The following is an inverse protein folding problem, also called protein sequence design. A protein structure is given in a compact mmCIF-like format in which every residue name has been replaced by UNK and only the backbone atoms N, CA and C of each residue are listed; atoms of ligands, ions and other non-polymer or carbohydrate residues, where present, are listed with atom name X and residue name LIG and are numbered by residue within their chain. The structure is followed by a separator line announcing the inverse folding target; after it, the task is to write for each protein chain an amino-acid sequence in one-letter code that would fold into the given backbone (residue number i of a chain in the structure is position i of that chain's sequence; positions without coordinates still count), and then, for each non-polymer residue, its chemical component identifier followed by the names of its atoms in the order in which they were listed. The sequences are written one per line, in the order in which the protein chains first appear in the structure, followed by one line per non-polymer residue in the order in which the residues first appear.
data_IF_326125056611
#
_entry.id   IF_326125056611
#
_cell.length_a   1.000
_cell.length_b   1.000
_cell.length_c   1.000
_cell.angle_alpha   90.00
_cell.angle_beta   90.00
_cell.angle_gamma   90.00
#
_symmetry.space_group_name_H-M   'P 1'
#
loop_
_entity.id
_entity.type
_entity.pdbx_description
1 polymer ?
#
# COMPACT_ATOMS: atom_id res chain seq x y z
N UNK A 1 -12.01 -40.61 1.07
CA UNK A 1 -12.22 -39.86 -0.29
C UNK A 1 -11.06 -39.03 -0.29
N UNK A 2 -10.23 -38.82 -1.06
CA UNK A 2 -9.35 -37.85 -1.17
C UNK A 2 -10.03 -36.53 -1.80
N UNK A 3 -10.29 -35.62 -1.03
CA UNK A 3 -11.09 -34.13 -1.44
C UNK A 3 -9.66 -33.69 -2.70
N UNK A 4 -10.35 -33.84 -3.87
CA UNK A 4 -9.57 -33.21 -5.16
C UNK A 4 -8.95 -31.96 -4.85
N UNK A 5 -8.07 -31.59 -5.07
CA UNK A 5 -7.39 -29.86 -4.85
C UNK A 5 -7.89 -29.27 -5.58
N UNK A 6 -8.64 -28.54 -5.05
CA UNK A 6 -9.69 -27.45 -5.79
C UNK A 6 -8.68 -27.26 -6.56
N UNK A 7 -9.22 -26.58 -8.06
CA UNK A 7 -8.48 -25.94 -9.23
C UNK A 7 -8.26 -24.29 -9.08
N UNK A 8 -7.46 -23.53 -9.92
CA UNK A 8 -7.51 -22.28 -9.83
C UNK A 8 -8.37 -21.49 -10.37
N UNK A 9 -9.74 -21.89 -10.81
CA UNK A 9 -11.13 -21.78 -11.45
C UNK A 9 -11.78 -21.17 -9.82
N UNK A 10 -12.17 -22.41 -9.02
CA UNK A 10 -12.68 -22.75 -8.23
C UNK A 10 -11.89 -21.87 -6.92
N UNK A 11 -10.73 -21.59 -7.18
CA UNK A 11 -10.13 -20.48 -6.08
C UNK A 11 -10.31 -19.16 -6.60
N UNK A 12 -10.49 -18.82 -7.43
CA UNK A 12 -10.71 -17.57 -7.92
C UNK A 12 -12.01 -16.82 -7.90
N UNK A 13 -13.14 -18.33 -8.07
CA UNK A 13 -14.60 -18.06 -7.55
C UNK A 13 -14.47 -18.26 -5.88
N UNK A 14 -13.99 -18.57 -4.97
CA UNK A 14 -13.89 -18.95 -3.98
C UNK A 14 -13.40 -17.41 -3.13
N UNK A 15 -12.26 -16.69 -3.79
CA UNK A 15 -12.21 -15.72 -3.51
C UNK A 15 -13.02 -14.33 -4.07
N UNK A 16 -13.68 -14.56 -4.68
CA UNK A 16 -15.23 -13.69 -5.17
C UNK A 16 -16.14 -13.68 -4.49
N UNK A 17 -16.27 -14.68 -3.93
CA UNK A 17 -17.49 -15.15 -2.90
C UNK A 17 -16.95 -14.57 -1.87
N UNK A 18 -15.49 -14.83 -1.43
CA UNK A 18 -15.31 -13.90 0.05
C UNK A 18 -14.68 -12.84 0.11
N UNK A 19 -14.68 -11.78 -1.00
CA UNK A 19 -14.84 -10.50 -1.12
C UNK A 19 -16.19 -9.93 -1.15
N UNK A 20 -17.41 -10.65 -1.60
CA UNK A 20 -18.87 -10.08 -1.63
C UNK A 20 -18.86 -10.48 0.17
N UNK A 21 -18.65 -11.38 0.21
CA UNK A 21 -18.83 -11.50 1.97
C UNK A 21 -18.33 -10.52 3.25
N UNK A 22 -16.98 -10.09 2.33
CA UNK A 22 -16.26 -9.21 3.04
C UNK A 22 -15.21 -9.77 4.65
N UNK A 23 -14.79 -11.33 3.62
CA UNK A 23 -14.22 -12.02 3.91
C UNK A 23 -12.48 -12.27 3.59
N UNK A 24 -11.94 -11.46 4.01
CA UNK A 24 -10.78 -10.83 3.83
C UNK A 24 -9.22 -12.07 3.64
N UNK A 25 -9.70 -12.09 5.24
CA UNK A 25 -8.92 -13.47 5.18
C UNK A 25 -8.42 -14.69 4.58
N UNK A 26 -10.01 -15.10 4.69
CA UNK A 26 -10.17 -16.46 3.66
C UNK A 26 -9.68 -15.86 2.00
N UNK A 27 -10.33 -14.68 1.80
CA UNK A 27 -10.09 -13.93 0.38
C UNK A 27 -8.13 -14.24 0.28
N UNK A 28 -8.08 -13.53 0.80
CA UNK A 28 -6.10 -14.01 0.92
C UNK A 28 -5.77 -15.64 0.93
N UNK A 29 -6.12 -16.74 1.51
CA UNK A 29 -6.03 -17.60 1.08
C UNK A 29 -6.24 -18.56 0.31
N UNK A 30 -7.15 -17.73 -0.56
CA UNK A 30 -7.64 -18.76 -1.76
C UNK A 30 -6.60 -18.15 -2.53
N UNK A 31 -6.40 -16.74 -2.98
CA UNK A 31 -5.38 -15.72 -3.60
C UNK A 31 -4.17 -16.85 -4.17
N UNK A 32 -3.91 -16.79 -2.08
CA UNK A 32 -2.09 -17.82 -1.91
C UNK A 32 -2.34 -18.94 -2.94
N UNK A 33 -3.86 -19.95 -3.31
CA UNK A 33 -3.74 -20.86 -3.55
C UNK A 33 -3.71 -20.65 -5.17
N UNK A 34 -4.01 -19.52 -5.45
CA UNK A 34 -4.21 -19.39 -7.05
C UNK A 34 -2.91 -18.98 -7.65
N UNK A 35 -1.81 -18.11 -6.93
CA UNK A 35 -0.57 -17.89 -6.96
C UNK A 35 0.20 -19.13 -7.09
N UNK A 36 0.03 -20.03 -5.91
CA UNK A 36 0.94 -21.61 -6.31
C UNK A 36 0.45 -22.32 -7.48
N UNK A 37 -1.02 -22.47 -7.82
CA UNK A 37 -1.44 -22.84 -8.70
C UNK A 37 -0.91 -22.28 -9.96
N UNK A 38 -0.63 -21.17 -10.12
CA UNK A 38 -0.39 -20.73 -11.67
C UNK A 38 1.06 -21.29 -12.22
N UNK A 39 2.07 -21.47 -11.02
CA UNK A 39 3.38 -22.10 -10.92
C UNK A 39 4.48 -20.41 -11.71
N UNK A 40 4.62 -20.09 -12.44
CA UNK A 40 5.73 -19.65 -13.37
C UNK A 40 4.56 -18.45 -14.26
N UNK A 41 3.53 -19.31 -14.69
CA UNK A 41 2.58 -18.48 -15.22
C UNK A 41 1.95 -17.40 -14.83
N UNK A 42 1.95 -16.32 -15.22
CA UNK A 42 1.55 -14.97 -14.87
C UNK A 42 -0.43 -14.46 -14.91
N UNK A 43 -0.32 -13.86 -13.90
CA UNK A 43 -1.62 -13.72 -13.39
C UNK A 43 -2.76 -13.05 -14.23
N UNK A 44 -3.72 -13.05 -14.74
CA UNK A 44 -4.45 -12.56 -15.26
C UNK A 44 -5.26 -11.31 -14.68
N UNK A 45 -5.51 -9.83 -15.32
CA UNK A 45 -5.66 -9.06 -14.21
C UNK A 45 -6.52 -9.19 -13.48
N UNK A 46 -7.71 -9.65 -13.31
CA UNK A 46 -8.60 -9.97 -12.76
C UNK A 46 -8.03 -10.83 -11.29
N UNK A 47 -7.02 -11.86 -11.28
CA UNK A 47 -6.59 -12.40 -10.15
C UNK A 47 -5.80 -11.50 -9.44
N UNK A 48 -4.96 -10.36 -10.60
CA UNK A 48 -3.76 -9.84 -10.18
C UNK A 48 -4.52 -8.58 -8.91
N UNK A 49 -6.14 -8.29 -9.62
CA UNK A 49 -6.78 -7.09 -8.46
C UNK A 49 -7.24 -7.66 -7.60
N UNK A 50 -7.65 -9.17 -7.46
CA UNK A 50 -8.56 -9.60 -6.37
C UNK A 50 -7.55 -10.07 -5.30
N UNK A 51 -6.47 -10.41 -5.50
CA UNK A 51 -4.87 -10.32 -5.01
C UNK A 51 -4.78 -9.31 -4.10
N UNK A 52 -4.50 -8.34 -4.57
CA UNK A 52 -4.29 -6.61 -4.13
C UNK A 52 -5.55 -6.22 -3.28
N UNK A 53 -6.93 -6.48 -3.89
CA UNK A 53 -7.73 -6.46 -3.02
C UNK A 53 -7.53 -6.97 -1.62
N UNK A 54 -7.72 -8.37 -1.70
CA UNK A 54 -7.67 -9.56 -0.70
C UNK A 54 -6.96 -8.73 0.67
N UNK A 55 -5.04 -8.58 -0.02
CA UNK A 55 -4.65 -7.82 1.15
C UNK A 55 -4.57 -6.92 1.63
N UNK A 56 -4.78 -5.89 0.60
CA UNK A 56 -5.21 -4.85 0.66
C UNK A 56 -6.18 -3.92 1.99
N UNK A 57 -7.13 -4.71 2.13
CA UNK A 57 -8.38 -5.02 3.23
C UNK A 57 -7.70 -5.36 4.33
N UNK A 58 -7.05 -6.59 4.17
CA UNK A 58 -6.68 -7.12 5.50
C UNK A 58 -5.37 -6.27 6.09
N UNK A 59 -4.64 -6.05 5.34
CA UNK A 59 -3.65 -4.71 6.20
C UNK A 59 -4.33 -3.70 6.64
N UNK A 60 -5.29 -3.07 6.04
CA UNK A 60 -6.03 -2.30 6.35
C UNK A 60 -6.68 -1.58 7.38
N UNK A 61 -6.77 -3.32 7.81
CA UNK A 61 -8.04 -3.33 9.50
C UNK A 61 -6.82 -3.31 10.12
N UNK A 62 -5.40 -3.74 9.68
CA UNK A 62 -4.66 -4.39 11.25
C UNK A 62 -4.09 -2.94 11.57
N UNK A 63 -3.77 -2.20 10.41
CA UNK A 63 -3.00 -0.89 10.42
C UNK A 63 -3.84 0.07 11.14
N UNK A 64 -5.54 0.19 10.93
CA UNK A 64 -5.93 0.91 11.25
C UNK A 64 -6.20 0.69 13.34
N UNK A 65 -6.56 -1.07 13.28
CA UNK A 65 -6.11 -1.38 14.84
C UNK A 65 -4.39 -1.10 15.50
N UNK A 66 -3.36 -0.88 14.50
CA UNK A 66 -2.28 -0.37 15.45
C UNK A 66 -2.49 1.25 15.65
N UNK A 67 -2.98 1.73 14.95
CA UNK A 67 -3.02 3.01 15.17
C UNK A 67 -4.24 3.62 16.18
N UNK A 68 -4.92 2.66 16.87
CA UNK A 68 -5.77 3.10 17.69
C UNK A 68 -5.38 2.47 18.73
N UNK A 69 -4.07 1.42 19.07
CA UNK A 69 -4.00 0.49 20.38
C UNK A 69 -2.39 1.90 20.25
N UNK A 70 -1.87 2.26 19.51
CA UNK A 70 -0.79 3.11 19.61
C UNK A 70 -1.31 4.70 20.19
N UNK A 71 -2.33 4.86 19.91
CA UNK A 71 -2.66 6.30 20.35
C UNK A 71 -3.18 6.14 21.86
N UNK A 72 -4.40 4.83 21.82
CA UNK A 72 -4.02 4.89 23.50
C UNK A 72 -3.40 4.52 24.22
N UNK A 73 -2.13 3.81 24.14
CA UNK A 73 -0.76 3.65 24.45
C UNK A 73 -0.35 4.72 25.23
N UNK A 74 0.21 5.94 23.92
CA UNK A 74 0.58 7.26 24.32
C UNK A 74 -0.78 8.16 25.01
N UNK A 75 -1.84 7.90 25.01
CA UNK A 75 -2.52 8.93 26.08
C UNK A 75 -2.63 8.26 27.56
N UNK A 76 -2.60 6.61 27.82
CA UNK A 76 -2.06 5.80 29.24
C UNK A 76 -1.11 6.24 29.48
N UNK A 77 0.21 6.69 28.89
CA UNK A 77 1.77 6.58 29.48
C UNK A 77 1.39 8.16 30.27
N UNK A 78 0.98 9.58 29.17
CA UNK A 78 0.77 10.92 29.29
C UNK A 78 -0.33 11.07 30.67
N UNK A 79 -1.39 9.78 31.15
CA UNK A 79 -1.76 10.01 32.33
C UNK A 79 -1.03 9.50 33.64
N UNK A 80 0.21 8.86 33.06
CA UNK A 80 0.74 8.20 34.24
C UNK A 80 0.28 6.86 34.36
N UNK A 81 -0.56 6.23 33.87
CA UNK A 81 -1.19 4.87 33.90
C UNK A 81 -0.72 3.96 33.74
N UNK A 82 0.65 3.89 34.23
CA UNK A 82 1.65 2.91 34.11
C UNK A 82 1.26 0.75 33.75
N UNK A 83 0.13 1.00 34.41
CA UNK A 83 -0.36 -0.62 34.42
C UNK A 83 -0.65 -0.44 32.72
N UNK A 84 -2.03 0.92 32.66
CA UNK A 84 -2.79 0.31 31.20
C UNK A 84 -1.63 0.34 30.37
N UNK A 85 -0.88 1.79 30.51
CA UNK A 85 0.41 2.05 29.22
C UNK A 85 1.07 0.67 28.57
N UNK A 86 1.22 -0.19 30.08
CA UNK A 86 2.03 -1.75 29.70
C UNK A 86 1.02 -2.67 29.26
N UNK A 87 0.03 -2.94 29.38
CA UNK A 87 -1.01 -3.61 29.08
C UNK A 87 -1.43 -3.51 27.27
N UNK A 88 -1.29 -2.27 26.89
CA UNK A 88 -1.13 -1.56 25.64
C UNK A 88 -0.29 -1.70 24.81
N UNK A 89 0.37 -1.59 25.69
CA UNK A 89 1.96 -1.99 24.48
C UNK A 89 2.26 -3.47 24.70
N UNK A 90 2.04 -4.38 25.42
CA UNK A 90 1.70 -5.65 25.23
C UNK A 90 0.35 -6.08 23.79
N UNK A 91 -0.72 -5.63 24.33
CA UNK A 91 -1.35 -5.68 22.86
C UNK A 91 -1.07 -5.31 21.21
N UNK A 92 -0.28 -4.11 21.80
CA UNK A 92 0.30 -3.53 20.32
C UNK A 92 0.97 -4.25 19.60
N UNK A 93 2.47 -4.33 20.32
CA UNK A 93 3.16 -5.58 19.76
C UNK A 93 2.32 -6.92 18.89
N UNK A 94 1.32 -7.65 19.81
CA UNK A 94 0.67 -8.93 18.86
C UNK A 94 0.38 -8.45 17.57
N UNK A 95 -0.23 -7.24 17.49
CA UNK A 95 -0.87 -6.40 16.06
C UNK A 95 0.42 -6.34 15.49
N UNK A 96 1.85 -6.34 16.11
CA UNK A 96 3.01 -5.97 15.08
C UNK A 96 3.67 -6.96 14.78
N UNK A 97 2.82 -7.98 15.50
CA UNK A 97 3.26 -9.17 14.66
C UNK A 97 2.76 -9.96 13.28
N UNK A 98 1.05 -9.61 14.06
CA UNK A 98 0.29 -9.92 12.96
C UNK A 98 0.31 -9.11 11.58
N UNK A 99 0.48 -7.62 11.66
CA UNK A 99 1.21 -7.04 10.29
C UNK A 99 2.57 -7.50 10.14
N UNK A 100 3.84 -7.93 10.22
CA UNK A 100 4.53 -8.51 10.31
C UNK A 100 4.16 -9.65 9.64
N UNK A 101 3.77 -10.71 9.95
CA UNK A 101 3.68 -11.76 9.15
C UNK A 101 2.88 -11.58 7.97
N UNK A 102 1.63 -10.69 7.87
CA UNK A 102 1.04 -9.81 6.22
C UNK A 102 2.09 -9.66 5.78
N UNK A 103 2.61 -8.63 5.98
CA UNK A 103 3.95 -8.30 4.52
C UNK A 103 4.38 -9.45 4.98
N UNK A 104 5.14 -10.11 5.63
CA UNK A 104 6.06 -11.39 5.43
C UNK A 104 5.28 -12.01 4.29
N UNK A 105 4.21 -12.34 4.33
CA UNK A 105 3.69 -12.96 3.28
C UNK A 105 3.58 -12.87 2.10
N UNK A 106 2.79 -11.88 1.72
CA UNK A 106 3.32 -11.05 0.41
C UNK A 106 4.22 -10.80 -0.11
N UNK A 107 5.31 -10.28 0.14
CA UNK A 107 6.60 -9.70 -0.30
C UNK A 107 7.02 -11.22 -0.29
N UNK A 108 7.10 -12.73 0.16
CA UNK A 108 7.61 -13.76 -0.08
C UNK A 108 7.13 -14.22 -2.02
N UNK A 109 5.76 -13.75 -1.97
CA UNK A 109 4.78 -14.18 -3.03
C UNK A 109 5.57 -12.99 -4.16
N UNK A 110 5.55 -11.69 -4.08
CA UNK A 110 6.09 -10.84 -4.69
C UNK A 110 7.09 -11.25 -5.11
N UNK A 111 8.46 -11.80 -4.77
CA UNK A 111 9.83 -11.99 -4.75
C UNK A 111 10.18 -13.61 -5.24
N UNK A 112 9.36 -14.27 -4.81
CA UNK A 112 9.97 -15.75 -5.37
C UNK A 112 8.87 -15.90 -6.69
N UNK A 113 7.85 -15.51 -6.66
CA UNK A 113 6.77 -16.08 -7.98
C UNK A 113 6.05 -14.88 -8.78
N UNK A 114 5.86 -13.67 -8.17
CA UNK A 114 5.02 -12.83 -8.88
C UNK A 114 5.68 -11.59 -10.15
N UNK A 115 6.83 -11.51 -9.48
CA UNK A 115 7.67 -10.33 -10.22
C UNK A 115 8.12 -10.93 -11.20
N UNK A 116 9.08 -12.32 -10.91
CA UNK A 116 9.69 -13.27 -12.27
C UNK A 116 8.81 -13.49 -13.13
N UNK A 117 7.66 -13.57 -12.65
CA UNK A 117 6.27 -13.87 -13.64
C UNK A 117 5.81 -13.11 -14.36
N UNK A 118 5.83 -11.71 -14.30
CA UNK A 118 5.26 -10.76 -15.17
C UNK A 118 6.53 -9.77 -16.27
N UNK A 119 5.66 -10.96 -17.52
CA UNK A 119 6.11 -10.09 -18.44
C UNK A 119 5.38 -8.98 -19.16
N UNK A 120 4.27 -8.61 -18.73
CA UNK A 120 3.40 -7.51 -19.25
C UNK A 120 4.17 -6.30 -18.27
N UNK A 121 4.31 -5.28 -18.59
CA UNK A 121 5.08 -3.83 -18.12
C UNK A 121 3.78 -3.37 -17.14
N UNK A 122 2.98 -3.35 -17.39
CA UNK A 122 1.68 -3.18 -16.30
C UNK A 122 1.94 -4.21 -15.02
N UNK A 123 1.92 -5.48 -15.09
CA UNK A 123 1.99 -6.16 -13.79
C UNK A 123 3.27 -6.59 -13.58
N UNK A 124 4.23 -5.51 -13.62
CA UNK A 124 5.85 -5.52 -13.17
C UNK A 124 5.81 -4.32 -12.63
N UNK A 125 5.42 -3.18 -13.40
CA UNK A 125 5.06 -2.15 -12.19
C UNK A 125 4.21 -2.27 -11.10
N UNK A 126 3.11 -2.54 -11.23
CA UNK A 126 1.87 -3.01 -10.18
C UNK A 126 2.76 -4.08 -8.98
N UNK A 127 3.30 -4.99 -9.31
CA UNK A 127 4.03 -5.86 -8.47
C UNK A 127 5.06 -5.41 -7.41
N UNK A 128 5.64 -4.11 -8.34
CA UNK A 128 6.77 -3.61 -7.27
C UNK A 128 6.24 -2.48 -6.63
N UNK A 129 5.30 -1.64 -7.44
CA UNK A 129 4.48 -0.85 -6.08
C UNK A 129 3.91 -1.48 -4.86
N UNK A 130 3.57 -2.84 -5.09
CA UNK A 130 2.89 -3.08 -4.16
C UNK A 130 3.73 -3.95 -3.33
N UNK A 131 5.06 -4.13 -3.85
CA UNK A 131 6.61 -4.49 -2.94
C UNK A 131 6.48 -3.35 -2.25
N UNK A 132 6.80 -2.04 -2.83
CA UNK A 132 7.12 -0.52 -2.39
C UNK A 132 6.10 -0.46 -0.99
N UNK A 133 4.77 -0.97 -1.27
CA UNK A 133 3.67 -0.63 -0.48
C UNK A 133 3.72 -1.26 0.42
N UNK A 134 4.00 -2.67 0.97
CA UNK A 134 4.14 -3.60 1.82
C UNK A 134 5.55 -3.22 2.78
N UNK A 135 6.90 -3.10 2.03
CA UNK A 135 8.04 -2.31 3.23
C UNK A 135 7.69 -1.12 3.75
N UNK A 136 6.53 -0.12 2.84
CA UNK A 136 6.07 1.22 3.50
C UNK A 136 5.31 1.03 4.95
N UNK A 137 4.53 0.10 4.77
CA UNK A 137 3.87 -0.40 6.40
C UNK A 137 4.98 -1.06 7.27
N UNK A 138 5.60 -1.68 6.49
CA UNK A 138 6.52 -2.36 8.20
C UNK A 138 7.27 -0.75 8.35
N UNK A 139 7.61 -0.02 7.53
CA UNK A 139 8.59 1.40 7.85
C UNK A 139 7.50 1.81 8.72
N UNK A 140 6.16 1.92 8.62
CA UNK A 140 5.44 2.78 9.75
C UNK A 140 5.29 2.20 11.34
N UNK A 141 5.58 0.98 11.23
CA UNK A 141 5.69 0.51 12.64
C UNK A 141 7.40 0.18 13.59
N UNK A 142 7.69 -0.47 12.39
CA UNK A 142 9.34 -1.46 12.79
C UNK A 142 10.01 0.17 13.47
N UNK A 143 11.12 -0.03 14.32
CA UNK A 143 11.97 1.02 14.91
C UNK A 143 13.35 0.59 14.44
N UNK A 144 14.13 2.04 14.90
CA UNK A 144 15.67 1.94 14.27
C UNK A 144 16.08 1.03 13.01
N UNK A 145 16.36 0.12 13.05
CA UNK A 145 17.29 -0.37 12.13
C UNK A 145 16.74 -1.55 11.49
N UNK A 146 15.23 -1.63 11.98
CA UNK A 146 14.33 -2.60 11.05
C UNK A 146 13.49 -1.29 10.25
N UNK A 147 13.29 -0.50 10.84
CA UNK A 147 12.50 0.84 10.11
C UNK A 147 13.55 1.64 9.07
N UNK A 148 14.99 1.46 9.15
CA UNK A 148 15.76 1.91 7.68
C UNK A 148 15.53 0.77 6.63
N UNK A 149 15.74 -0.37 7.18
CA UNK A 149 15.84 -1.15 6.17
C UNK A 149 14.76 -1.22 5.31
N UNK A 150 13.61 -1.02 5.87
CA UNK A 150 11.65 -1.41 5.29
C UNK A 150 12.13 -0.07 4.66
N UNK A 151 12.23 1.47 4.78
CA UNK A 151 12.13 2.53 4.08
C UNK A 151 13.08 2.38 2.89
N UNK A 152 14.37 1.96 3.03
CA UNK A 152 15.69 1.64 1.65
C UNK A 152 15.01 0.32 1.15
N UNK A 153 14.36 -0.51 1.36
CA UNK A 153 13.28 -1.68 0.52
C UNK A 153 12.14 -0.87 -0.32
N UNK A 154 11.76 0.53 0.44
CA UNK A 154 10.73 0.69 0.09
C UNK A 154 11.06 1.70 -1.28
N UNK A 155 11.86 1.81 -1.06
CA UNK A 155 13.07 3.22 -2.00
C UNK A 155 13.33 2.59 -2.86
N UNK A 156 14.05 1.71 -3.32
CA UNK A 156 14.51 0.58 -4.26
C UNK A 156 13.35 0.01 -5.08
N UNK A 157 12.30 -0.51 -4.02
CA UNK A 157 10.97 -1.34 -4.68
C UNK A 157 10.29 -0.17 -5.71
N UNK A 158 10.14 1.29 -5.25
CA UNK A 158 9.24 2.45 -5.72
C UNK A 158 10.16 2.68 -6.84
N UNK A 159 11.39 2.71 -6.67
CA UNK A 159 12.06 3.86 -7.97
C UNK A 159 12.30 2.80 -8.98
N UNK A 160 12.46 1.19 -8.55
CA UNK A 160 12.41 0.20 -10.29
C UNK A 160 11.52 0.11 -10.81
N UNK A 161 10.03 0.14 -9.64
CA UNK A 161 8.51 1.26 -10.41
C UNK A 161 8.19 2.17 -11.26
N UNK A 162 9.20 2.65 -10.79
CA UNK A 162 8.95 4.25 -11.31
C UNK A 162 9.99 4.40 -12.76
N UNK A 163 11.01 3.85 -13.04
CA UNK A 163 11.96 3.67 -13.63
C UNK A 163 11.20 3.42 -14.85
N UNK A 164 10.68 2.36 -15.09
CA UNK A 164 10.00 1.13 -15.62
C UNK A 164 8.69 2.30 -15.99
N UNK A 165 7.98 2.77 -15.55
CA UNK A 165 6.49 3.54 -15.56
C UNK A 165 7.00 4.49 -16.00
N UNK A 166 7.75 5.67 -15.94
CA UNK A 166 8.15 6.90 -16.82
C UNK A 166 8.25 6.54 -18.72
N UNK A 167 9.24 5.11 -18.48
CA UNK A 167 10.00 5.01 -20.10
C UNK A 167 8.30 4.10 -21.09
N UNK A 168 7.65 3.32 -20.19
CA UNK A 168 6.75 2.54 -20.50
C UNK A 168 5.31 2.77 -20.87
N UNK A 169 5.19 3.37 -20.03
CA UNK A 169 3.65 3.91 -19.32
C UNK A 169 3.17 5.07 -19.69
N UNK A 170 1.93 5.87 -20.15
CA UNK A 170 1.94 7.16 -20.45
C UNK A 170 1.85 7.74 -18.88
N UNK A 171 1.96 9.17 -18.76
CA UNK A 171 1.64 10.12 -17.57
C UNK A 171 -0.04 9.87 -17.07
N UNK A 172 -0.74 9.77 -17.68
CA UNK A 172 -2.14 9.62 -17.36
C UNK A 172 -2.46 7.73 -17.44
N UNK A 173 -1.29 7.01 -16.96
CA UNK A 173 -1.92 5.80 -16.68
C UNK A 173 -2.03 5.69 -15.50
N UNK A 174 -3.49 5.13 -14.31
CA UNK A 174 -3.70 4.56 -13.40
C UNK A 174 -2.53 3.88 -12.39
N UNK A 175 -1.92 2.82 -13.23
CA UNK A 175 -0.18 2.08 -12.37
C UNK A 175 0.50 3.35 -12.29
N UNK A 176 0.85 4.26 -13.38
CA UNK A 176 1.57 5.24 -13.00
C UNK A 176 1.52 6.68 -11.96
N UNK A 177 0.16 6.82 -12.17
CA UNK A 177 -0.32 7.78 -11.54
C UNK A 177 -0.53 7.41 -9.98
N UNK A 178 -0.77 5.86 -9.65
CA UNK A 178 -1.25 5.55 -7.97
C UNK A 178 0.24 4.98 -7.76
N UNK A 179 1.13 4.87 -8.79
CA UNK A 179 2.34 4.97 -8.05
C UNK A 179 3.16 5.96 -7.19
N UNK A 180 2.86 7.01 -8.49
CA UNK A 180 3.19 8.41 -7.97
C UNK A 180 2.52 9.17 -6.80
N UNK A 181 1.52 8.46 -6.57
CA UNK A 181 0.54 8.60 -5.12
C UNK A 181 1.38 8.15 -3.97
N UNK A 182 1.30 6.88 -4.13
CA UNK A 182 1.95 6.09 -3.14
C UNK A 182 3.80 6.43 -2.61
N UNK A 183 4.45 6.81 -3.65
CA UNK A 183 5.92 7.07 -3.15
C UNK A 183 5.91 8.21 -3.09
N UNK A 184 4.92 9.87 -3.20
CA UNK A 184 4.91 10.83 -2.76
C UNK A 184 4.21 10.58 -1.13
N UNK A 185 3.26 9.53 -0.89
CA UNK A 185 2.85 9.73 1.13
C UNK A 185 4.16 9.13 1.18
N UNK A 186 5.08 8.02 0.64
CA UNK A 186 6.50 8.03 0.74
C UNK A 186 7.13 8.52 1.49
N UNK A 187 7.27 9.40 0.45
CA UNK A 187 8.39 10.49 0.95
C UNK A 187 7.81 11.35 1.71
N UNK A 188 6.74 11.79 2.09
CA UNK A 188 6.07 12.36 3.25
C UNK A 188 6.17 11.96 4.87
N UNK A 189 5.61 10.94 4.62
CA UNK A 189 5.45 10.48 5.85
C UNK A 189 6.57 9.32 6.43
N UNK A 190 7.46 8.93 5.71
CA UNK A 190 8.42 7.98 6.24
C UNK A 190 9.78 8.65 6.46
N UNK A 191 9.73 9.31 5.21
CA UNK A 191 11.06 9.76 5.06
C UNK A 191 11.60 11.44 5.26
N UNK A 192 10.31 12.08 5.50
CA UNK A 192 10.02 13.31 6.19
C UNK A 192 10.71 14.44 5.74
N UNK A 193 10.19 14.17 4.28
CA UNK A 193 10.73 14.95 2.79
C UNK A 193 10.02 15.44 2.34
N UNK A 194 9.03 16.66 2.82
CA UNK A 194 7.61 17.13 2.01
C UNK A 194 7.60 17.79 0.76
N UNK A 195 9.14 18.34 0.47
CA UNK A 195 9.67 19.28 -0.50
C UNK A 195 9.82 18.67 -1.45
N UNK A 196 10.33 17.02 -1.35
CA UNK A 196 10.11 15.97 -2.39
C UNK A 196 9.17 15.57 -2.68
N UNK A 197 8.22 15.38 -1.67
CA UNK A 197 6.60 14.26 -1.70
C UNK A 197 5.77 15.98 -2.66
N UNK A 198 6.08 16.57 -2.79
CA UNK A 198 5.47 18.17 -3.26
C UNK A 198 5.34 17.75 -4.60
N UNK A 199 6.71 17.88 -4.59
CA UNK A 199 7.29 17.81 -6.01
C UNK A 199 7.01 16.72 -6.97
N UNK A 200 7.14 15.43 -6.67
CA UNK A 200 6.79 14.44 -7.13
C UNK A 200 5.22 14.34 -7.47
N UNK A 201 4.42 14.58 -6.41
CA UNK A 201 2.44 14.75 -6.84
C UNK A 201 2.49 15.37 -7.02
N UNK A 202 2.82 17.21 -7.61
CA UNK A 202 2.83 18.19 -8.63
C UNK A 202 3.08 17.65 -10.02
N UNK A 203 4.51 17.13 -9.69
CA UNK A 203 4.94 16.86 -11.54
C UNK A 203 4.31 15.93 -12.16
N UNK A 204 3.52 14.94 -11.24
CA UNK A 204 2.59 13.40 -11.70
C UNK A 204 1.05 14.47 -11.97
N UNK A 205 0.96 15.16 -11.12
CA UNK A 205 -0.77 15.58 -11.62
C UNK A 205 -0.45 16.75 -12.73
N UNK A 206 0.30 17.60 -12.92
CA UNK A 206 1.19 18.49 -14.15
C UNK A 206 0.95 17.31 -15.40
N UNK A 207 2.03 16.70 -15.50
CA UNK A 207 2.32 15.74 -16.77
C UNK A 207 0.78 14.84 -17.10
N UNK A 208 -0.13 14.49 -16.03
CA UNK A 208 -1.33 14.20 -16.27
C UNK A 208 -1.99 15.06 -17.07
N UNK A 209 -2.83 16.32 -16.56
CA UNK A 209 -3.39 16.70 -16.51
C UNK A 209 -3.30 17.79 -18.29
N UNK A 210 -1.98 17.58 -18.75
CA UNK A 210 -1.35 17.46 -20.30
C UNK A 210 -1.93 16.89 -21.13
N UNK A 211 -2.17 15.52 -20.77
CA UNK A 211 -2.29 14.36 -21.51
C UNK A 211 -4.33 14.12 -21.77
N UNK A 212 -4.68 14.73 -20.70
CA UNK A 212 -5.68 14.32 -20.07
C UNK A 212 -6.76 13.89 -21.15
N UNK A 213 -6.98 14.95 -21.69
CA UNK A 213 -8.34 15.32 -23.09
C UNK A 213 -7.66 14.23 -23.88
N UNK A 214 -6.83 13.46 -23.76
CA UNK A 214 -6.53 12.81 -25.14
C UNK A 214 -7.46 10.89 -25.02
N UNK A 215 -7.53 10.93 -23.23
CA UNK A 215 -8.32 9.24 -22.80
C UNK A 215 -9.58 8.91 -23.24
N UNK A 216 -9.79 8.38 -23.32
CA UNK A 216 -11.82 7.91 -23.28
C UNK A 216 -12.12 7.36 -22.29
N UNK A 217 -13.18 7.26 -22.49
CA UNK A 217 -14.21 7.27 -21.06
C UNK A 217 -13.78 6.86 -19.86
N UNK A 218 -13.50 5.43 -20.22
CA UNK A 218 -13.07 4.38 -19.11
C UNK A 218 -12.50 4.78 -18.44
N UNK A 219 -10.97 5.28 -19.14
CA UNK A 219 -9.55 5.50 -18.39
C UNK A 219 -9.97 7.12 -18.29
N UNK A 220 -10.35 7.91 -18.29
CA UNK A 220 -10.88 8.84 -17.80
C UNK A 220 -11.32 9.02 -16.24
N UNK A 221 -12.11 8.22 -16.27
CA UNK A 221 -12.88 8.14 -15.17
C UNK A 221 -12.01 7.51 -14.04
N UNK A 222 -10.71 6.43 -14.20
CA UNK A 222 -9.86 6.54 -13.57
C UNK A 222 -8.67 7.16 -13.06
N UNK A 223 -8.30 7.81 -13.71
CA UNK A 223 -7.39 8.63 -13.91
C UNK A 223 -7.34 9.45 -13.12
N UNK A 224 -8.56 10.33 -13.12
CA UNK A 224 -9.36 11.20 -12.58
C UNK A 224 -9.59 11.17 -11.76
N UNK A 225 -9.82 9.79 -10.82
CA UNK A 225 -9.67 9.62 -9.41
C UNK A 225 -8.61 9.69 -8.56
N UNK A 226 -7.29 9.46 -9.44
CA UNK A 226 -6.02 9.07 -9.06
C UNK A 226 -5.56 10.95 -8.69
N UNK A 227 -5.78 11.24 -9.80
CA UNK A 227 -5.45 12.91 -10.00
C UNK A 227 -6.06 13.73 -9.15
N UNK A 228 -6.90 13.45 -8.29
CA UNK A 228 -8.00 14.25 -6.98
C UNK A 228 -7.16 13.73 -6.09
N UNK A 229 -6.58 12.54 -6.05
CA UNK A 229 -6.18 12.07 -4.40
C UNK A 229 -4.94 12.87 -4.56
N UNK A 230 -4.34 13.01 -5.59
CA UNK A 230 -3.03 13.58 -5.46
C UNK A 230 -2.91 15.37 -5.31
N UNK A 231 -4.49 15.81 -5.80
CA UNK A 231 -4.28 17.21 -5.53
C UNK A 231 -5.03 17.28 -3.91
N UNK A 232 -5.25 16.65 -3.78
CA UNK A 232 -5.73 16.41 -2.17
C UNK A 232 -4.57 16.37 -0.98
N UNK A 233 -3.79 15.57 -1.58
CA UNK A 233 -2.58 15.74 -0.41
C UNK A 233 -1.76 16.73 -0.89
N UNK A 234 -1.66 17.41 -1.91
CA UNK A 234 -1.17 18.52 -1.86
C UNK A 234 -1.58 19.75 -1.47
N UNK A 235 -2.76 19.97 -1.55
CA UNK A 235 -3.76 20.91 -0.25
C UNK A 235 -3.43 20.57 0.85
N UNK A 236 -3.41 19.72 1.37
CA UNK A 236 -3.09 19.04 2.45
C UNK A 236 -1.88 19.42 3.13
N UNK A 237 -0.71 18.95 2.35
CA UNK A 237 0.48 19.00 2.59
C UNK A 237 1.22 20.51 2.43
N UNK A 238 0.55 21.22 1.81
CA UNK A 238 1.00 22.88 1.64
C UNK A 238 0.12 23.47 2.54
N UNK A 239 -0.75 23.28 3.23
CA UNK A 239 -1.84 23.96 4.64
C UNK A 239 -0.84 23.64 5.31
N UNK A 240 -0.24 22.56 5.81
CA UNK A 240 0.46 22.20 6.90
C UNK A 240 2.28 22.78 7.14
N UNK A 241 2.70 22.84 5.53
CA UNK A 241 4.00 23.94 5.47
C UNK A 241 3.73 25.34 6.05
N UNK A 242 2.28 25.81 5.51
CA UNK A 242 2.56 27.03 5.90
C UNK A 242 1.98 27.32 7.17
N UNK A 243 1.36 26.04 7.74
CA UNK A 243 0.57 26.46 9.00
C UNK A 243 1.99 26.23 10.16
N UNK A 244 3.59 25.79 9.94
CA UNK A 244 4.70 25.28 10.77
C UNK A 244 5.83 26.75 10.56
N UNK A 245 5.21 28.15 10.76
CA UNK A 245 6.02 29.27 11.71
C UNK A 245 6.23 28.70 13.20
N UNK A 246 7.56 28.29 13.35
CA UNK A 246 8.33 28.27 14.05
C UNK A 246 7.82 27.40 15.28
N UNK A 247 7.77 26.15 16.12
CA UNK A 247 7.97 25.87 17.01
C UNK A 247 7.70 24.33 16.86
N UNK A 248 8.26 23.32 17.79
CA UNK A 248 8.28 21.59 18.00
C UNK A 248 6.98 21.35 18.43
N UNK A 249 6.23 20.75 17.53
CA UNK A 249 5.12 19.86 18.78
C UNK A 249 4.64 18.77 17.77
N UNK A 250 4.88 17.93 17.67
CA UNK A 250 4.55 16.94 17.00
C UNK A 250 2.95 16.40 17.10
N UNK A 251 1.88 16.53 16.47
CA UNK A 251 0.78 16.40 16.46
C UNK A 251 0.42 15.19 15.07
N UNK A 252 0.25 14.35 15.57
CA UNK A 252 -0.64 12.89 14.55
C UNK A 252 -1.81 13.35 14.19
N UNK A 253 -1.67 13.64 12.75
CA UNK A 253 -2.96 14.16 11.89
C UNK A 253 -3.26 13.10 11.55
N UNK A 254 -5.09 13.12 11.93
CA UNK A 254 -6.29 11.98 11.68
C UNK A 254 -6.08 11.74 9.94
N UNK A 255 -5.75 10.51 9.91
CA UNK A 255 -6.17 9.71 7.80
C UNK A 255 -7.21 9.39 7.92
N UNK A 256 -7.94 10.17 6.60
CA UNK A 256 -9.61 10.74 6.05
C UNK A 256 -9.47 8.67 6.28
N UNK A 257 -10.56 7.84 5.78
CA UNK A 257 -11.12 6.74 5.42
C UNK A 257 -10.95 6.31 4.35
N UNK A 258 -10.55 5.16 4.11
CA UNK A 258 -10.51 4.37 2.87
C UNK A 258 -11.48 4.20 2.55
N UNK A 259 -12.12 4.89 1.39
CA UNK A 259 -12.41 3.86 0.04
C UNK A 259 -12.25 2.28 0.10
#
# INVERSE_FOLDING_TARGET
MAKAAATREEMVYLAKLAEQAERYEEMVEFMEKVVAAAGTVELTIEERNLLSVAYKNVIGARRASWRIVSSIEQKEEGRGAAGHAAAARGYRALVEAELSNICAGILRLLDERLVPAAAAVDAKVFYLKMKGDYHRYLAEFKSAAERKDAADSTLGAYQAAQDIAMKELPPTHPIRLGLALNFSVFYYEILNSPDRACSLAKQAFDEAIAELDSLGEDSYKDSTLIMQLLRDNLTLWTSDMQAKPCADHFTITATMPSC
#
